data_IF_455060474222
#
_entry.id   IF_455060474222
#
_cell.length_a   1.000
_cell.length_b   1.000
_cell.length_c   1.000
_cell.angle_alpha   90.00
_cell.angle_beta   90.00
_cell.angle_gamma   90.00
#
_symmetry.space_group_name_H-M   'P 1'
#
loop_
_entity.id
_entity.type
_entity.pdbx_description
1 polymer ?
#
# COMPACT_ATOMS: atom_id res chain seq x y z
N UNK A 1 -1.68 60.57 2.35
CA UNK A 1 -2.04 61.35 3.24
C UNK A 1 -2.12 60.50 4.57
N UNK A 2 -1.59 61.39 5.30
CA UNK A 2 -1.50 61.37 7.10
C UNK A 2 -1.38 59.45 7.47
N UNK A 3 -0.28 59.60 8.44
CA UNK A 3 0.45 60.08 9.52
C UNK A 3 0.00 60.11 10.59
N UNK A 4 0.34 59.13 12.03
CA UNK A 4 0.59 59.71 13.23
C UNK A 4 0.10 58.26 13.62
N UNK A 5 1.48 57.74 14.89
CA UNK A 5 2.15 57.51 15.51
C UNK A 5 2.09 56.94 16.95
N UNK A 6 2.32 56.16 17.31
CA UNK A 6 2.88 56.02 18.77
C UNK A 6 2.18 55.77 20.31
N UNK A 7 2.16 55.06 20.94
CA UNK A 7 3.15 55.31 22.15
C UNK A 7 3.06 53.66 23.11
N UNK A 8 4.48 54.12 23.80
CA UNK A 8 5.14 53.41 24.62
C UNK A 8 4.39 54.01 25.97
N UNK A 9 4.59 52.97 26.85
CA UNK A 9 5.18 52.61 28.43
C UNK A 9 4.82 51.77 29.23
N UNK A 10 5.48 51.07 29.48
CA UNK A 10 5.39 49.92 30.91
C UNK A 10 5.58 51.52 32.11
N UNK A 11 6.30 50.58 33.19
CA UNK A 11 6.24 49.26 34.28
C UNK A 11 6.34 49.39 35.76
N UNK A 12 6.65 48.26 36.20
CA UNK A 12 7.40 48.66 37.40
C UNK A 12 6.57 47.70 39.14
N UNK A 13 7.31 46.92 39.83
CA UNK A 13 8.98 46.61 39.88
C UNK A 13 9.30 45.15 40.63
N UNK A 14 9.47 44.50 40.88
CA UNK A 14 10.95 43.88 42.16
C UNK A 14 10.66 43.83 43.35
N UNK A 15 11.99 43.36 43.98
CA UNK A 15 13.17 42.12 43.81
C UNK A 15 13.23 41.12 44.62
N UNK A 16 14.32 40.41 44.74
CA UNK A 16 15.32 40.18 45.27
C UNK A 16 15.85 38.66 44.94
N UNK A 17 17.16 38.35 44.20
CA UNK A 17 18.85 39.08 44.60
C UNK A 17 19.79 37.20 43.95
N UNK A 18 20.98 37.86 43.38
CA UNK A 18 22.46 36.98 43.49
C UNK A 18 21.94 35.56 43.45
N UNK A 19 23.66 34.63 43.31
CA UNK A 19 24.68 35.22 42.00
C UNK A 19 24.91 33.95 42.04
N UNK A 20 25.77 33.45 40.62
CA UNK A 20 26.93 32.66 40.53
C UNK A 20 27.22 31.33 40.78
N UNK A 21 27.58 30.57 39.63
CA UNK A 21 28.89 29.62 39.62
C UNK A 21 28.68 28.17 39.20
N UNK A 22 29.32 27.82 37.90
CA UNK A 22 30.29 26.97 37.65
C UNK A 22 30.27 25.12 38.19
N UNK A 23 30.40 24.19 37.78
CA UNK A 23 30.96 23.58 37.15
C UNK A 23 30.67 21.76 36.68
N UNK A 24 30.66 21.98 35.33
CA UNK A 24 30.52 20.26 34.84
C UNK A 24 31.44 18.83 35.46
N UNK A 25 30.63 17.61 35.98
CA UNK A 25 31.19 16.32 35.24
C UNK A 25 30.17 15.46 35.19
N UNK A 26 30.66 14.18 34.56
CA UNK A 26 29.49 13.99 33.73
C UNK A 26 28.16 12.56 34.22
N UNK A 27 27.08 12.61 33.46
CA UNK A 27 26.39 11.63 33.91
C UNK A 27 26.21 10.52 32.91
N UNK A 28 27.06 9.26 33.78
CA UNK A 28 28.14 7.80 33.72
C UNK A 28 26.75 7.16 33.14
N UNK A 29 26.99 6.31 32.10
CA UNK A 29 25.91 5.36 31.17
C UNK A 29 25.36 4.13 32.32
N UNK A 30 24.30 4.03 32.00
CA UNK A 30 22.99 3.16 32.57
C UNK A 30 23.51 2.31 32.26
N UNK A 31 24.07 0.56 32.51
CA UNK A 31 23.83 -0.52 31.69
C UNK A 31 22.84 -0.88 31.64
N UNK A 32 21.72 -1.19 30.78
CA UNK A 32 20.95 -2.16 30.07
C UNK A 32 20.38 -3.40 31.32
N UNK A 33 21.72 -4.30 31.39
CA UNK A 33 21.40 -5.03 32.63
C UNK A 33 21.88 -5.19 33.81
N UNK A 34 21.41 -4.12 34.30
CA UNK A 34 21.51 -3.99 35.37
C UNK A 34 20.25 -4.39 36.26
N UNK A 35 19.95 -5.13 37.70
CA UNK A 35 18.89 -6.14 37.90
C UNK A 35 18.50 -5.17 39.07
N UNK A 36 17.16 -5.36 38.96
CA UNK A 36 16.31 -4.02 39.93
C UNK A 36 16.52 -4.78 41.34
N UNK A 37 16.93 -3.93 42.77
CA UNK A 37 17.68 -4.33 44.05
C UNK A 37 16.10 -4.38 44.52
N UNK A 38 15.33 -5.58 44.95
CA UNK A 38 14.04 -5.41 45.52
C UNK A 38 12.75 -5.11 45.22
N UNK A 39 11.95 -5.88 44.57
CA UNK A 39 10.44 -5.75 44.46
C UNK A 39 10.13 -6.54 45.05
N UNK A 40 9.62 -6.51 46.67
CA UNK A 40 8.64 -7.53 47.41
C UNK A 40 7.41 -6.38 47.66
N UNK A 41 6.23 -7.36 47.46
CA UNK A 41 4.88 -6.56 47.56
C UNK A 41 4.76 -6.47 48.96
N UNK A 42 4.36 -5.21 49.36
CA UNK A 42 3.40 -4.72 50.78
C UNK A 42 1.85 -5.19 50.90
N UNK A 43 2.48 -6.85 51.37
CA UNK A 43 1.39 -6.67 52.34
C UNK A 43 1.53 -8.20 53.04
N UNK A 44 2.18 -7.91 54.10
CA UNK A 44 2.79 -9.10 55.38
C UNK A 44 3.04 -7.92 56.53
N UNK A 45 2.32 -6.99 57.04
CA UNK A 45 2.44 -6.41 58.00
C UNK A 45 1.82 -7.02 59.47
N UNK A 46 2.26 -7.80 60.46
CA UNK A 46 1.32 -8.00 61.66
C UNK A 46 1.39 -9.40 61.37
N UNK A 47 2.65 -10.12 62.90
CA UNK A 47 2.61 -9.88 63.84
C UNK A 47 3.62 -10.20 64.49
N UNK A 48 4.12 -9.08 65.12
CA UNK A 48 5.48 -9.55 66.40
C UNK A 48 5.09 -10.27 67.04
N UNK A 49 6.03 -11.40 67.74
CA UNK A 49 5.86 -11.48 69.11
C UNK A 49 7.26 -11.62 69.35
N UNK A 50 7.36 -11.02 70.40
CA UNK A 50 9.15 -11.16 71.06
C UNK A 50 9.24 -12.36 71.28
N UNK A 51 11.15 -12.63 71.21
CA UNK A 51 11.46 -13.61 71.76
C UNK A 51 12.45 -12.71 72.22
N UNK A 52 12.76 -13.03 73.66
CA UNK A 52 13.88 -12.40 74.44
C UNK A 52 14.88 -13.29 73.92
N UNK A 53 16.15 -12.16 73.98
CA UNK A 53 17.90 -12.81 73.64
C UNK A 53 18.06 -13.60 75.48
N UNK A 54 17.97 -15.08 75.23
CA UNK A 54 18.75 -15.76 76.55
C UNK A 54 19.95 -16.08 75.99
N UNK A 55 21.07 -15.81 76.69
CA UNK A 55 22.43 -16.34 76.43
C UNK A 55 21.94 -18.06 76.82
N UNK A 56 22.55 -18.14 75.75
CA UNK A 56 22.45 -20.27 75.45
C UNK A 56 23.99 -20.39 75.96
N UNK A 57 24.24 -21.03 77.42
CA UNK A 57 25.88 -21.57 77.70
C UNK A 57 25.83 -22.77 76.95
N UNK A 58 27.06 -22.57 76.49
CA UNK A 58 27.41 -23.83 75.96
C UNK A 58 27.90 -24.30 74.16
N UNK A 59 28.47 -23.65 73.53
CA UNK A 59 28.47 -24.19 72.52
C UNK A 59 29.20 -25.60 72.73
N UNK A 60 28.39 -26.56 72.24
CA UNK A 60 28.50 -28.35 72.63
C UNK A 60 29.07 -28.42 71.25
N UNK A 61 30.25 -28.73 70.73
CA UNK A 61 30.10 -29.19 69.15
C UNK A 61 29.22 -30.56 68.60
N UNK A 62 29.12 -30.73 67.87
CA UNK A 62 28.12 -31.07 67.14
C UNK A 62 29.05 -32.40 66.68
N UNK A 63 29.10 -33.60 67.76
CA UNK A 63 29.26 -34.84 67.65
C UNK A 63 28.66 -35.91 66.71
N UNK A 64 29.39 -36.12 65.28
CA UNK A 64 28.61 -36.86 64.09
C UNK A 64 28.58 -38.31 64.76
N UNK A 65 27.39 -38.90 65.01
CA UNK A 65 27.69 -40.63 65.62
C UNK A 65 27.18 -41.43 64.21
N UNK A 66 27.83 -42.28 63.73
CA UNK A 66 27.18 -43.30 62.82
C UNK A 66 26.30 -43.89 63.80
N UNK A 67 24.96 -43.77 63.61
CA UNK A 67 23.95 -44.61 63.66
C UNK A 67 24.23 -46.39 63.20
N UNK A 68 24.05 -46.79 64.06
CA UNK A 68 24.23 -48.67 64.15
C UNK A 68 22.79 -49.14 63.54
N UNK A 69 23.09 -50.06 62.56
CA UNK A 69 22.04 -50.70 61.95
C UNK A 69 20.84 -50.90 62.43
N UNK A 70 20.81 -51.35 63.64
CA UNK A 70 19.67 -51.98 64.76
C UNK A 70 19.40 -51.08 65.36
N UNK A 71 19.90 -49.83 65.35
CA UNK A 71 19.04 -48.10 66.08
C UNK A 71 18.53 -47.11 65.08
N UNK A 72 18.52 -47.93 63.62
CA UNK A 72 18.71 -46.62 62.26
C UNK A 72 16.84 -46.90 62.57
N UNK A 73 16.12 -46.19 62.83
CA UNK A 73 14.29 -46.18 62.88
C UNK A 73 14.38 -46.23 61.21
N UNK A 74 13.48 -47.20 60.23
CA UNK A 74 13.02 -47.16 59.10
C UNK A 74 12.30 -45.56 58.50
N UNK A 75 13.02 -44.28 57.79
CA UNK A 75 12.69 -43.91 57.66
C UNK A 75 10.99 -44.33 57.00
N UNK A 76 9.90 -43.43 57.64
CA UNK A 76 8.73 -43.97 56.98
C UNK A 76 8.10 -43.61 55.32
N UNK A 77 8.58 -44.71 54.62
CA UNK A 77 8.37 -44.37 53.03
C UNK A 77 6.92 -44.44 53.17
N UNK A 78 6.45 -43.38 52.78
CA UNK A 78 5.26 -42.48 52.13
C UNK A 78 4.82 -43.75 50.98
N UNK A 79 4.03 -44.44 51.56
CA UNK A 79 3.81 -44.83 50.24
C UNK A 79 3.04 -44.14 48.76
N UNK A 80 3.91 -43.83 48.14
CA UNK A 80 3.83 -42.75 46.77
C UNK A 80 1.80 -42.69 46.55
N UNK A 81 1.46 -41.59 47.39
CA UNK A 81 -0.15 -41.63 47.12
C UNK A 81 -0.74 -41.38 45.87
N UNK A 82 -2.02 -42.24 45.60
CA UNK A 82 -2.29 -42.29 44.11
C UNK A 82 -2.37 -40.40 43.85
N UNK A 83 -2.23 -39.67 45.03
CA UNK A 83 -2.69 -38.34 44.68
C UNK A 83 -1.41 -37.57 44.24
N UNK A 84 -0.05 -38.47 44.06
CA UNK A 84 0.68 -37.87 43.35
C UNK A 84 1.01 -37.90 41.62
N UNK A 85 0.46 -39.07 41.39
CA UNK A 85 -0.28 -39.33 39.86
C UNK A 85 -1.21 -38.31 39.40
N UNK A 86 -2.20 -37.90 40.18
CA UNK A 86 -2.97 -37.27 39.65
C UNK A 86 -3.00 -35.83 39.29
N UNK A 87 -1.92 -34.97 40.16
CA UNK A 87 -0.70 -34.03 39.66
C UNK A 87 -0.33 -33.64 37.93
N UNK A 88 0.17 -35.04 37.91
CA UNK A 88 0.42 -35.15 36.61
C UNK A 88 -0.26 -35.28 35.15
N UNK A 89 -1.96 -36.41 35.73
CA UNK A 89 -2.51 -36.69 35.15
C UNK A 89 -3.21 -35.46 34.91
N UNK A 90 -4.06 -34.35 35.80
CA UNK A 90 -4.55 -33.40 35.39
C UNK A 90 -3.85 -32.43 34.27
N UNK A 91 -2.71 -32.01 34.48
CA UNK A 91 -1.79 -31.23 33.85
C UNK A 91 -1.84 -31.62 32.08
N UNK A 92 -1.40 -33.27 32.38
CA UNK A 92 -1.02 -33.77 30.96
C UNK A 92 -2.60 -33.70 30.07
N UNK A 93 -3.54 -34.02 30.78
CA UNK A 93 -4.62 -34.15 30.28
C UNK A 93 -5.20 -32.88 29.53
N UNK A 94 -5.16 -31.68 30.35
CA UNK A 94 -5.08 -30.14 30.19
C UNK A 94 -5.17 -30.17 28.99
N UNK A 95 -3.04 -30.42 28.66
CA UNK A 95 -2.25 -30.01 27.61
C UNK A 95 -2.88 -31.11 26.03
N UNK A 96 -3.19 -32.15 25.89
CA UNK A 96 -3.44 -33.01 25.21
C UNK A 96 -5.22 -32.60 24.94
N UNK A 97 -6.31 -31.86 26.32
CA UNK A 97 -7.39 -31.38 25.83
C UNK A 97 -7.27 -30.01 24.96
N UNK A 98 -5.88 -29.15 25.13
CA UNK A 98 -6.01 -28.16 24.80
C UNK A 98 -5.42 -28.31 23.18
N UNK A 99 -4.69 -29.05 22.74
CA UNK A 99 -3.74 -29.51 21.80
C UNK A 99 -5.05 -29.82 20.84
N UNK A 100 -5.61 -30.86 21.48
CA UNK A 100 -7.26 -31.28 20.55
C UNK A 100 -7.77 -30.20 20.26
N UNK A 101 -8.06 -28.95 21.08
CA UNK A 101 -9.45 -28.03 20.49
C UNK A 101 -8.41 -27.23 20.03
N UNK A 102 -6.83 -26.65 19.77
CA UNK A 102 -6.18 -26.42 18.87
C UNK A 102 -6.33 -26.74 17.26
N UNK A 103 -6.22 -28.63 17.73
CA UNK A 103 -6.00 -28.96 16.20
C UNK A 103 -7.62 -28.94 15.69
N UNK A 104 -8.61 -28.68 16.42
CA UNK A 104 -10.17 -29.04 15.91
C UNK A 104 -10.33 -27.80 15.17
N UNK A 105 -9.77 -26.12 16.65
CA UNK A 105 -9.77 -25.15 15.17
C UNK A 105 -9.22 -25.26 14.12
N UNK A 106 -7.69 -25.53 14.24
CA UNK A 106 -7.35 -25.23 12.86
C UNK A 106 -7.82 -26.02 11.94
N UNK A 107 -8.61 -27.18 12.03
CA UNK A 107 -9.01 -28.13 11.28
C UNK A 107 -10.32 -27.25 10.71
N UNK A 108 -11.09 -26.73 11.64
CA UNK A 108 -12.42 -26.26 10.88
C UNK A 108 -11.86 -24.87 10.36
N UNK A 109 -11.21 -24.19 10.57
CA UNK A 109 -11.19 -23.27 9.75
C UNK A 109 -10.29 -23.93 8.52
N UNK A 110 -9.47 -24.73 8.13
CA UNK A 110 -9.00 -25.40 7.31
C UNK A 110 -9.79 -25.07 6.12
N UNK A 111 -11.16 -25.88 6.84
CA UNK A 111 -11.91 -26.98 5.78
C UNK A 111 -13.15 -25.44 5.56
N UNK A 112 -12.97 -24.26 5.99
CA UNK A 112 -13.70 -23.18 5.20
C UNK A 112 -13.28 -22.91 4.55
N UNK A 113 -11.36 -23.28 4.03
CA UNK A 113 -10.72 -22.70 2.99
C UNK A 113 -11.48 -23.54 1.65
N UNK A 114 -12.22 -22.46 0.76
CA UNK A 114 -12.45 -23.12 -1.32
C UNK A 114 -11.13 -22.94 -1.64
N UNK A 115 -10.93 -24.46 -1.98
CA UNK A 115 -10.28 -24.29 -2.95
C UNK A 115 -10.77 -24.22 -4.67
N UNK A 116 -10.31 -23.21 -5.00
CA UNK A 116 -10.75 -22.83 -6.78
C UNK A 116 -10.36 -23.87 -7.19
N UNK A 117 -10.48 -24.00 -8.53
CA UNK A 117 -10.09 -24.48 -9.56
C UNK A 117 -10.35 -23.47 -10.59
N UNK A 118 -8.70 -22.68 -10.99
CA UNK A 118 -8.43 -21.80 -12.34
C UNK A 118 -8.13 -22.33 -13.33
N UNK A 119 -8.75 -21.40 -14.36
CA UNK A 119 -8.31 -22.55 -15.53
C UNK A 119 -7.46 -20.66 -16.54
N UNK A 120 -6.69 -21.29 -17.17
CA UNK A 120 -5.76 -20.13 -17.99
C UNK A 120 -6.75 -19.08 -19.27
N UNK A 121 -6.95 -18.21 -18.70
CA UNK A 121 -7.37 -16.79 -20.07
C UNK A 121 -5.91 -16.46 -20.53
N UNK A 122 -5.06 -15.93 -19.77
CA UNK A 122 -3.68 -15.04 -20.40
C UNK A 122 -2.88 -15.96 -19.85
N UNK A 123 -2.08 -16.26 -20.46
CA UNK A 123 -0.13 -16.88 -20.46
C UNK A 123 0.48 -16.21 -21.62
N UNK A 124 0.97 -14.85 -21.25
CA UNK A 124 1.83 -14.42 -22.13
C UNK A 124 3.16 -14.18 -21.57
N UNK A 125 4.28 -14.15 -22.08
CA UNK A 125 5.38 -14.75 -22.21
C UNK A 125 6.46 -13.55 -22.60
N UNK A 126 5.91 -13.08 -23.59
CA UNK A 126 6.18 -11.93 -24.66
C UNK A 126 7.41 -12.11 -25.20
N UNK A 127 7.31 -14.03 -25.87
CA UNK A 127 8.64 -14.54 -26.55
C UNK A 127 8.22 -14.08 -28.00
N UNK A 128 7.20 -14.00 -28.23
CA UNK A 128 6.30 -14.02 -29.60
C UNK A 128 7.18 -12.56 -30.43
N UNK A 129 7.56 -11.77 -29.99
CA UNK A 129 8.10 -10.49 -29.87
C UNK A 129 7.61 -9.15 -30.52
N UNK A 130 5.99 -9.83 -30.25
CA UNK A 130 4.99 -8.63 -30.87
C UNK A 130 3.72 -9.12 -29.71
N UNK A 131 2.97 -7.98 -29.30
CA UNK A 131 1.75 -8.05 -29.12
C UNK A 131 0.67 -8.59 -29.71
N UNK A 132 -0.35 -9.67 -28.90
CA UNK A 132 -1.44 -10.14 -30.10
C UNK A 132 -2.39 -9.10 -30.21
N UNK A 133 -2.93 -8.58 -31.27
CA UNK A 133 -3.83 -7.58 -31.58
C UNK A 133 -4.92 -8.02 -30.90
N UNK A 134 -5.24 -9.14 -31.15
CA UNK A 134 -7.20 -9.94 -30.45
C UNK A 134 -6.88 -10.07 -28.72
N UNK A 135 -5.76 -9.79 -27.91
CA UNK A 135 -5.80 -9.53 -26.82
C UNK A 135 -5.34 -8.19 -26.06
N UNK A 136 -4.24 -7.76 -26.68
CA UNK A 136 -3.92 -6.45 -26.57
C UNK A 136 -3.91 -5.52 -27.43
N UNK A 137 -4.61 -4.28 -26.65
CA UNK A 137 -5.03 -3.04 -27.17
C UNK A 137 -4.19 -1.97 -26.94
N UNK A 138 -3.60 -1.05 -27.67
CA UNK A 138 -2.83 0.17 -27.07
C UNK A 138 -3.39 1.58 -27.31
N UNK A 139 -3.49 1.92 -26.48
CA UNK A 139 -4.48 3.31 -25.77
C UNK A 139 -3.51 4.07 -26.52
N UNK A 140 -4.05 5.80 -27.37
CA UNK A 140 -3.58 6.92 -27.88
C UNK A 140 -4.57 8.35 -27.56
N UNK A 141 -4.09 8.69 -26.62
CA UNK A 141 -4.99 10.06 -25.88
C UNK A 141 -4.08 10.84 -25.72
N UNK A 142 -4.46 12.21 -25.64
CA UNK A 142 -3.64 13.02 -24.73
C UNK A 142 -4.31 14.36 -23.91
N UNK A 143 -5.66 13.53 -23.49
CA UNK A 143 -6.71 13.77 -21.99
C UNK A 143 -6.33 14.05 -20.57
N UNK A 144 -5.12 12.92 -20.55
CA UNK A 144 -4.35 12.70 -19.52
C UNK A 144 -5.42 11.82 -18.03
N UNK A 145 -6.24 11.33 -18.86
CA UNK A 145 -7.51 10.26 -18.02
C UNK A 145 -7.88 10.52 -17.14
N UNK A 146 -8.78 11.61 -16.62
CA UNK A 146 -9.28 12.13 -15.55
C UNK A 146 -8.08 12.05 -14.40
N UNK A 147 -7.04 12.31 -14.57
CA UNK A 147 -5.89 12.35 -13.62
C UNK A 147 -5.39 13.44 -13.52
N UNK A 148 -5.55 14.09 -15.16
CA UNK A 148 -4.87 15.45 -15.62
C UNK A 148 -2.96 14.95 -15.81
N UNK A 149 -3.01 13.65 -16.58
CA UNK A 149 -1.64 13.15 -16.71
C UNK A 149 -0.45 13.90 -17.69
N UNK A 150 0.34 13.94 -17.74
CA UNK A 150 1.28 14.63 -18.50
C UNK A 150 1.77 14.21 -20.13
N UNK A 151 1.71 13.07 -19.70
CA UNK A 151 1.98 11.94 -21.16
C UNK A 151 0.61 12.22 -22.10
N UNK A 152 1.22 11.88 -23.23
CA UNK A 152 0.49 11.30 -24.61
C UNK A 152 0.80 9.81 -24.77
N UNK A 153 -0.48 9.29 -24.78
CA UNK A 153 -0.20 7.89 -25.05
C UNK A 153 0.21 7.68 -26.45
N UNK A 154 0.94 6.69 -26.71
CA UNK A 154 1.13 6.52 -28.19
C UNK A 154 1.18 4.81 -28.21
N UNK A 155 1.59 4.48 -29.78
CA UNK A 155 1.33 3.19 -30.48
C UNK A 155 3.61 3.32 -30.98
N UNK A 156 3.83 4.63 -30.61
CA UNK A 156 5.50 4.47 -31.23
C UNK A 156 6.09 3.22 -30.74
N UNK A 157 7.24 2.87 -31.51
CA UNK A 157 8.26 1.75 -30.51
C UNK A 157 9.37 2.12 -30.15
N UNK A 158 9.09 3.49 -29.39
CA UNK A 158 10.08 4.32 -28.79
C UNK A 158 9.47 4.08 -27.13
N UNK A 159 8.30 4.32 -27.32
CA UNK A 159 7.03 3.88 -26.08
C UNK A 159 6.76 2.60 -25.86
N UNK A 160 6.49 1.80 -27.20
CA UNK A 160 5.81 0.70 -26.51
C UNK A 160 6.70 -0.81 -27.38
N UNK A 161 7.72 -1.32 -26.54
CA UNK A 161 8.31 -2.58 -27.54
C UNK A 161 8.09 -3.74 -26.92
N UNK A 162 8.88 -5.05 -27.85
CA UNK A 162 9.20 -5.87 -26.97
C UNK A 162 10.90 -6.34 -27.34
N UNK A 163 11.39 -6.46 -26.44
CA UNK A 163 12.70 -6.76 -26.55
C UNK A 163 13.75 -7.93 -25.97
N UNK A 164 14.01 -8.79 -26.16
CA UNK A 164 14.69 -9.72 -24.94
C UNK A 164 13.82 -11.00 -24.58
N UNK A 165 12.18 -11.26 -25.11
CA UNK A 165 11.39 -11.91 -24.44
C UNK A 165 10.93 -10.89 -23.29
N UNK A 166 10.91 -9.42 -23.17
CA UNK A 166 10.05 -8.72 -22.28
C UNK A 166 9.42 -7.43 -23.06
N UNK A 167 8.47 -7.20 -22.70
CA UNK A 167 7.61 -5.69 -22.77
C UNK A 167 8.14 -4.56 -21.98
N UNK A 168 8.21 -3.31 -22.94
CA UNK A 168 8.74 -2.44 -22.22
C UNK A 168 7.84 -1.18 -22.29
N UNK A 169 7.91 -0.49 -21.34
CA UNK A 169 6.80 0.71 -21.37
C UNK A 169 8.01 1.78 -20.97
N UNK A 170 7.76 2.80 -22.16
CA UNK A 170 9.32 3.39 -21.58
C UNK A 170 8.80 4.89 -21.94
N UNK A 171 8.63 5.69 -20.95
CA UNK A 171 8.22 7.01 -21.04
C UNK A 171 9.35 8.00 -21.79
N UNK A 172 8.98 8.86 -22.93
CA UNK A 172 9.95 9.73 -23.61
C UNK A 172 9.65 11.26 -23.38
N UNK A 173 10.40 12.04 -23.77
CA UNK A 173 10.23 13.38 -23.99
C UNK A 173 9.43 14.43 -24.90
N UNK A 174 8.66 14.64 -25.24
CA UNK A 174 7.90 15.44 -26.15
C UNK A 174 9.38 15.76 -27.18
N UNK A 175 8.51 16.13 -28.96
CA UNK A 175 9.62 17.07 -29.16
C UNK A 175 9.24 18.13 -29.03
N UNK A 176 10.49 19.08 -28.18
CA UNK A 176 10.71 20.40 -28.37
C UNK A 176 9.84 21.33 -29.06
N UNK A 177 9.82 21.25 -30.72
CA UNK A 177 9.27 22.40 -31.71
C UNK A 177 8.03 22.54 -30.90
N UNK A 178 7.12 21.01 -30.51
CA UNK A 178 5.50 21.37 -30.57
C UNK A 178 4.97 21.69 -29.21
N UNK A 179 6.56 22.03 -28.40
CA UNK A 179 6.12 22.75 -27.32
C UNK A 179 6.56 24.30 -26.95
N UNK A 180 7.48 24.66 -28.15
CA UNK A 180 8.04 26.02 -28.21
C UNK A 180 7.38 26.85 -29.46
N UNK A 181 6.55 26.02 -30.62
CA UNK A 181 5.96 26.87 -31.27
C UNK A 181 4.51 26.58 -31.16
N UNK A 182 3.41 27.54 -31.45
CA UNK A 182 2.09 27.01 -31.53
C UNK A 182 1.83 26.22 -32.45
N UNK A 183 0.85 24.89 -32.14
CA UNK A 183 1.06 24.00 -32.75
C UNK A 183 -0.30 23.49 -32.52
N UNK A 184 -0.60 22.00 -32.89
CA UNK A 184 -2.12 21.27 -32.73
C UNK A 184 -1.57 19.58 -32.68
N UNK A 185 -2.08 18.96 -31.78
CA UNK A 185 -2.11 17.60 -31.64
C UNK A 185 -3.23 17.20 -31.83
N UNK A 186 -3.95 16.47 -33.14
CA UNK A 186 -5.16 16.69 -33.77
C UNK A 186 -5.48 14.57 -33.90
N UNK A 187 -5.59 13.69 -32.77
CA UNK A 187 -5.60 12.50 -33.35
C UNK A 187 -6.58 11.79 -33.78
N UNK A 188 -7.49 13.07 -33.79
CA UNK A 188 -8.82 12.38 -34.53
C UNK A 188 -8.75 12.61 -35.97
N UNK A 189 -8.26 13.64 -36.60
CA UNK A 189 -7.91 14.28 -38.05
C UNK A 189 -6.63 12.73 -38.10
N UNK A 190 -5.94 12.73 -37.23
CA UNK A 190 -4.62 11.43 -37.79
C UNK A 190 -5.38 10.40 -38.10
N UNK A 191 -6.45 10.25 -37.14
CA UNK A 191 -7.26 8.79 -37.22
C UNK A 191 -6.87 7.41 -36.19
N UNK A 192 -5.62 7.96 -34.96
CA UNK A 192 -5.35 7.38 -34.18
C UNK A 192 -5.83 7.55 -32.98
N UNK A 193 -6.85 8.19 -32.60
CA UNK A 193 -6.93 7.98 -31.13
C UNK A 193 -7.86 7.27 -31.20
N UNK A 194 -7.92 6.39 -29.68
CA UNK A 194 -8.42 5.37 -29.01
C UNK A 194 -9.30 5.36 -27.93
N UNK A 195 -9.78 6.83 -27.90
CA UNK A 195 -11.06 6.93 -26.80
C UNK A 195 -12.47 6.81 -27.41
N UNK A 196 -13.18 5.99 -26.47
CA UNK A 196 -14.44 5.98 -26.80
C UNK A 196 -15.59 7.05 -27.02
N UNK A 197 -15.11 7.73 -25.52
CA UNK A 197 -15.36 9.05 -25.39
C UNK A 197 -15.54 9.97 -26.42
N UNK A 198 -17.07 10.93 -26.89
CA UNK A 198 -17.21 11.76 -27.62
C UNK A 198 -16.63 12.86 -26.90
N UNK A 199 -15.46 12.95 -26.14
CA UNK A 199 -15.09 14.35 -25.38
C UNK A 199 -13.41 14.41 -26.44
N UNK A 200 -13.69 15.73 -27.00
CA UNK A 200 -12.60 16.64 -27.88
C UNK A 200 -10.99 16.80 -27.15
N UNK A 201 -11.45 16.65 -25.99
CA UNK A 201 -9.94 17.14 -25.51
C UNK A 201 -8.98 15.62 -24.98
N UNK A 202 -9.92 14.57 -25.03
CA UNK A 202 -8.99 13.55 -25.10
C UNK A 202 -8.07 13.43 -26.40
N UNK A 203 -8.58 13.86 -27.69
CA UNK A 203 -7.95 13.54 -29.11
C UNK A 203 -7.28 14.72 -29.16
N UNK A 204 -7.83 16.11 -28.84
CA UNK A 204 -7.15 17.37 -29.12
C UNK A 204 -6.32 18.15 -27.86
N UNK A 205 -5.41 18.55 -28.80
CA UNK A 205 -4.55 19.25 -27.51
C UNK A 205 -3.66 20.42 -28.54
N UNK A 206 -3.10 21.59 -27.89
CA UNK A 206 -2.70 22.77 -28.63
C UNK A 206 -1.37 23.51 -27.43
N UNK A 207 -0.98 23.57 -28.36
CA UNK A 207 0.36 24.79 -27.59
C UNK A 207 0.21 26.36 -28.48
N UNK A 208 0.35 27.16 -27.36
CA UNK A 208 -0.75 28.60 -27.50
C UNK A 208 0.51 29.53 -26.56
N UNK A 209 1.67 29.56 -27.44
CA UNK A 209 3.07 30.48 -26.62
C UNK A 209 2.60 31.31 -25.92
N UNK A 210 1.61 32.01 -26.74
CA UNK A 210 0.86 33.43 -25.97
C UNK A 210 0.73 33.49 -24.73
N UNK A 211 -0.60 32.27 -24.34
CA UNK A 211 -0.99 32.26 -22.97
C UNK A 211 -0.26 31.23 -21.61
N UNK A 212 0.84 30.69 -22.61
CA UNK A 212 1.31 29.17 -22.06
C UNK A 212 0.61 28.07 -21.81
N UNK A 213 -0.15 27.68 -22.56
CA UNK A 213 -0.81 26.24 -22.94
C UNK A 213 0.24 26.05 -23.66
N UNK A 214 0.33 24.43 -23.36
CA UNK A 214 1.15 23.39 -24.10
C UNK A 214 0.74 22.53 -24.43
N UNK A 215 0.64 21.42 -25.12
CA UNK A 215 0.67 20.04 -25.60
C UNK A 215 1.10 18.94 -24.46
N UNK A 216 0.98 17.83 -24.71
CA UNK A 216 1.73 16.92 -23.44
C UNK A 216 3.30 17.18 -23.61
N UNK A 217 4.10 17.19 -22.46
CA UNK A 217 5.50 17.36 -22.23
C UNK A 217 5.97 16.00 -22.89
N UNK A 218 5.42 15.18 -22.40
CA UNK A 218 5.99 13.54 -22.21
C UNK A 218 5.43 12.77 -23.20
N UNK A 219 6.04 11.48 -23.50
CA UNK A 219 5.05 10.77 -24.50
C UNK A 219 5.30 9.24 -23.33
N UNK A 220 4.47 8.27 -23.59
CA UNK A 220 4.43 7.04 -22.58
C UNK A 220 3.18 6.40 -23.39
N UNK A 221 3.24 4.83 -23.00
CA UNK A 221 2.39 4.14 -23.53
C UNK A 221 0.76 3.51 -22.27
N UNK A 222 0.02 3.42 -22.88
CA UNK A 222 -0.90 2.59 -21.98
C UNK A 222 -1.73 1.10 -22.88
N UNK A 223 -1.90 0.34 -22.04
CA UNK A 223 -2.60 -0.73 -22.82
C UNK A 223 -3.21 -1.66 -21.98
N UNK A 224 -4.18 -2.68 -22.74
CA UNK A 224 -5.40 -3.17 -22.05
C UNK A 224 -5.46 -4.21 -22.69
N UNK A 225 -6.25 -5.41 -22.15
CA UNK A 225 -6.60 -6.43 -22.49
C UNK A 225 -8.58 -6.82 -22.78
N UNK A 226 -9.27 -5.12 -22.66
CA UNK A 226 -10.34 -5.42 -23.07
C UNK A 226 -11.24 -5.97 -23.97
N UNK A 227 -10.59 -6.32 -25.30
CA UNK A 227 -11.32 -7.15 -26.51
C UNK A 227 -10.68 -9.03 -26.46
N UNK A 228 -9.95 -9.16 -25.40
CA UNK A 228 -9.69 -10.73 -25.75
C UNK A 228 -9.50 -11.17 -24.51
N UNK A 229 -8.68 -10.94 -23.51
CA UNK A 229 -8.72 -11.72 -21.97
C UNK A 229 -9.13 -10.82 -20.85
N UNK A 230 -9.90 -10.83 -20.16
CA UNK A 230 -11.06 -10.61 -19.53
C UNK A 230 -11.32 -11.67 -18.09
N UNK A 231 -11.49 -11.33 -17.15
CA UNK A 231 -11.70 -12.33 -16.15
C UNK A 231 -12.92 -11.87 -14.92
N UNK A 232 -13.68 -12.49 -14.29
CA UNK A 232 -14.67 -12.87 -13.27
C UNK A 232 -14.26 -13.42 -12.16
N UNK A 233 -13.39 -13.69 -11.53
CA UNK A 233 -13.23 -13.57 -10.44
C UNK A 233 -11.61 -14.81 -10.82
N UNK A 234 -10.86 -14.86 -10.18
CA UNK A 234 -9.80 -15.17 -10.77
C UNK A 234 -8.32 -15.01 -10.18
N UNK A 235 -6.85 -15.43 -10.22
CA UNK A 235 -6.03 -14.94 -10.01
C UNK A 235 -4.67 -14.12 -11.53
N UNK A 236 -4.60 -13.24 -10.85
CA UNK A 236 -3.98 -11.96 -11.75
C UNK A 236 -2.40 -12.30 -11.00
N UNK A 237 -1.29 -12.20 -12.05
CA UNK A 237 0.06 -12.04 -11.89
C UNK A 237 1.02 -11.05 -12.66
N UNK A 238 1.07 -10.43 -12.86
CA UNK A 238 2.10 -9.78 -13.64
C UNK A 238 3.81 -9.39 -13.00
N UNK A 239 4.79 -10.25 -14.02
CA UNK A 239 6.17 -10.23 -13.30
C UNK A 239 6.98 -8.85 -13.95
N UNK A 240 6.90 -7.93 -12.97
CA UNK A 240 7.59 -6.40 -13.70
C UNK A 240 8.33 -5.66 -12.88
N UNK A 241 9.53 -5.25 -13.49
CA UNK A 241 10.60 -4.72 -13.26
C UNK A 241 9.63 -3.27 -12.71
N UNK A 242 9.62 -2.32 -11.44
CA UNK A 242 9.15 -0.73 -12.00
C UNK A 242 10.15 0.46 -12.32
N UNK A 243 9.51 1.22 -12.79
CA UNK A 243 10.79 2.75 -13.34
C UNK A 243 11.28 2.92 -12.26
N UNK A 244 12.48 3.83 -12.24
CA UNK A 244 12.56 4.99 -11.01
C UNK A 244 12.90 5.94 -11.94
N UNK A 245 12.15 7.09 -11.16
CA UNK A 245 12.35 8.35 -11.94
C UNK A 245 11.29 9.21 -11.51
N UNK A 246 12.02 10.60 -11.30
CA UNK A 246 10.75 11.47 -10.75
C UNK A 246 9.90 11.71 -11.59
N UNK A 247 8.54 11.71 -10.96
CA UNK A 247 7.19 11.89 -11.43
C UNK A 247 6.69 10.85 -12.57
N UNK A 248 7.39 10.05 -12.71
CA UNK A 248 6.75 8.36 -12.90
C UNK A 248 5.53 7.75 -12.17
N UNK A 249 4.50 7.08 -12.74
CA UNK A 249 3.77 6.43 -11.98
C UNK A 249 3.13 5.35 -12.72
N UNK A 250 4.40 4.41 -12.58
CA UNK A 250 4.11 3.03 -12.93
C UNK A 250 2.13 2.54 -11.80
N UNK A 251 1.47 1.47 -13.32
CA UNK A 251 0.15 1.05 -12.56
C UNK A 251 0.20 0.04 -13.43
N UNK A 252 -0.59 -1.36 -12.83
CA UNK A 252 -1.28 -3.15 -12.77
C UNK A 252 -2.49 -2.67 -12.35
N UNK A 253 -3.09 -2.99 -13.26
CA UNK A 253 -5.01 -2.58 -12.62
C UNK A 253 -5.61 -2.89 -13.81
N UNK A 254 -6.87 -2.76 -13.16
CA UNK A 254 -8.46 -3.49 -13.28
C UNK A 254 -9.40 -2.45 -13.75
N UNK A 255 -9.76 -2.38 -15.01
CA UNK A 255 -11.45 -1.56 -14.95
C UNK A 255 -12.24 -3.04 -15.73
N UNK A 256 -13.92 -2.59 -15.10
CA UNK A 256 -14.79 -3.03 -15.82
C UNK A 256 -14.91 -3.01 -17.50
N UNK A 257 -15.40 -4.77 -18.01
CA UNK A 257 -15.37 -4.61 -19.04
C UNK A 257 -16.66 -3.72 -19.72
N UNK A 258 -17.67 -3.67 -19.05
CA UNK A 258 -18.43 -3.14 -19.17
C UNK A 258 -19.42 -2.22 -17.84
N UNK A 259 -19.66 -0.72 -17.77
CA UNK A 259 -19.97 0.62 -16.82
C UNK A 259 -21.46 -0.03 -16.29
N UNK A 260 -21.59 -1.56 -16.07
CA UNK A 260 -22.87 -1.92 -15.56
C UNK A 260 -23.75 -1.17 -14.23
N UNK A 261 -22.49 -0.47 -13.55
CA UNK A 261 -23.17 0.26 -12.58
C UNK A 261 -23.50 1.74 -13.09
N UNK A 262 -23.20 1.85 -13.85
CA UNK A 262 -22.97 3.22 -14.15
C UNK A 262 -21.57 4.19 -14.55
N UNK A 263 -21.26 5.11 -14.39
CA UNK A 263 -20.02 5.70 -15.04
C UNK A 263 -18.75 5.66 -13.75
N UNK A 264 -17.62 5.03 -14.07
CA UNK A 264 -16.96 5.32 -12.67
C UNK A 264 -17.12 6.18 -11.86
N UNK A 265 -16.86 5.97 -10.80
CA UNK A 265 -16.33 4.89 -10.01
C UNK A 265 -17.76 3.76 -9.42
N UNK A 266 -18.60 4.02 -9.68
CA UNK A 266 -19.89 3.09 -10.05
C UNK A 266 -19.59 1.78 -10.19
N UNK A 267 -18.94 1.49 -11.21
CA UNK A 267 -18.50 0.05 -11.63
C UNK A 267 -17.52 -0.50 -11.38
N UNK A 268 -16.24 0.30 -10.38
CA UNK A 268 -15.25 -0.54 -9.73
C UNK A 268 -14.20 -0.02 -10.59
N UNK A 269 -13.29 0.21 -9.55
CA UNK A 269 -11.34 0.08 -10.21
C UNK A 269 -11.04 -1.07 -9.51
N UNK A 270 -9.65 -1.95 -9.59
CA UNK A 270 -8.96 -2.77 -8.85
C UNK A 270 -7.54 -2.21 -9.54
N UNK A 271 -6.78 -1.55 -8.39
CA UNK A 271 -5.66 -1.22 -8.73
C UNK A 271 -4.79 -2.66 -7.97
N UNK A 272 -4.14 -3.31 -8.87
CA UNK A 272 -2.93 -4.26 -8.11
C UNK A 272 -1.99 -4.08 -8.03
N UNK A 273 -1.48 -2.94 -8.61
CA UNK A 273 0.12 -2.07 -8.06
C UNK A 273 0.07 -0.75 -8.53
N UNK A 274 0.02 0.02 -7.48
CA UNK A 274 0.68 1.43 -8.21
C UNK A 274 1.74 1.63 -7.35
N UNK A 275 2.67 2.52 -8.41
CA UNK A 275 4.09 3.29 -7.28
C UNK A 275 4.28 4.39 -7.45
N UNK A 276 4.76 5.42 -7.16
CA UNK A 276 5.90 6.74 -7.14
C UNK A 276 7.09 6.23 -7.94
N UNK A 277 7.47 6.66 -9.08
CA UNK A 277 9.08 6.75 -9.32
C UNK A 277 10.04 7.17 -8.77
N UNK A 278 9.55 8.28 -7.96
CA UNK A 278 10.44 9.62 -7.24
C UNK A 278 11.02 8.48 -6.18
N UNK A 279 12.33 8.60 -5.64
CA UNK A 279 13.30 7.96 -4.85
C UNK A 279 12.61 7.70 -3.95
N UNK A 280 13.27 6.92 -2.76
CA UNK A 280 12.61 6.18 -1.52
C UNK A 280 12.33 7.43 -0.71
N UNK A 281 12.89 8.79 -0.81
CA UNK A 281 12.94 9.49 -0.04
C UNK A 281 11.96 10.45 0.09
N UNK A 282 10.69 10.35 -0.71
CA UNK A 282 9.80 11.21 -1.06
C UNK A 282 9.11 10.91 0.03
N UNK A 283 8.20 11.81 0.62
CA UNK A 283 7.72 12.08 1.85
C UNK A 283 6.10 11.08 2.12
N UNK A 284 5.50 10.83 0.48
CA UNK A 284 4.33 10.07 0.79
C UNK A 284 4.91 8.37 0.24
N UNK A 285 6.29 8.30 0.16
CA UNK A 285 6.63 7.47 -0.61
C UNK A 285 6.87 6.75 -1.78
N UNK A 286 7.96 6.68 -2.23
CA UNK A 286 8.41 7.00 -3.61
C UNK A 286 8.74 5.10 -4.09
N UNK A 287 9.43 5.02 -4.78
CA UNK A 287 9.79 3.96 -5.27
C UNK A 287 10.36 2.52 -4.81
N UNK A 288 9.86 2.60 -3.25
CA UNK A 288 10.12 1.52 -2.53
C UNK A 288 8.81 1.65 -1.61
N UNK A 289 7.64 1.99 -2.17
CA UNK A 289 6.47 1.92 -1.77
C UNK A 289 5.38 1.30 -3.23
N UNK A 290 4.62 0.39 -2.41
CA UNK A 290 3.63 0.17 -3.81
C UNK A 290 2.05 -0.07 -2.76
N UNK A 291 1.21 0.84 -3.90
CA UNK A 291 -0.17 0.75 -3.10
C UNK A 291 -1.05 -0.08 -3.85
N UNK A 292 -2.05 -0.95 -3.18
CA UNK A 292 -3.55 -1.66 -4.04
C UNK A 292 -4.37 -0.81 -3.30
N UNK A 293 -5.47 -0.51 -4.19
CA UNK A 293 -6.77 -0.11 -3.87
C UNK A 293 -7.69 -0.91 -4.70
N UNK A 294 -9.11 -0.23 -4.23
CA UNK A 294 -10.67 -0.27 -4.95
C UNK A 294 -10.74 0.56 -4.97
N UNK A 295 -11.10 1.35 -6.34
CA UNK A 295 -12.05 2.75 -6.20
C UNK A 295 -13.85 2.48 -6.38
N UNK A 296 -14.91 2.53 -5.59
CA UNK A 296 -16.27 2.36 -5.38
C UNK A 296 -16.54 3.62 -4.69
N UNK A 297 -17.66 4.15 -5.66
CA UNK A 297 -18.43 5.43 -5.26
C UNK A 297 -19.47 6.00 -6.01
N UNK A 298 -20.88 6.39 -5.52
CA UNK A 298 -21.62 7.41 -6.08
C UNK A 298 -21.49 7.73 -7.28
N UNK A 299 -20.37 8.47 -7.14
CA UNK A 299 -19.62 9.59 -8.27
C UNK A 299 -18.51 10.27 -7.86
N UNK A 300 -18.05 11.28 -8.99
CA UNK A 300 -16.06 10.99 -8.75
C UNK A 300 -15.81 12.04 -8.03
N UNK A 301 -16.78 12.74 -7.22
CA UNK A 301 -16.93 13.49 -5.68
C UNK A 301 -16.29 12.93 -4.67
N UNK A 302 -16.96 11.33 -4.40
CA UNK A 302 -17.59 10.56 -3.46
C UNK A 302 -16.98 8.76 -3.45
N UNK A 303 -15.94 9.21 -4.76
CA UNK A 303 -15.02 8.07 -4.87
C UNK A 303 -14.34 7.35 -3.15
N UNK A 304 -14.72 6.45 -2.94
CA UNK A 304 -14.15 5.85 -1.28
C UNK A 304 -13.12 4.93 -1.15
N UNK A 305 -12.36 4.78 -2.91
CA UNK A 305 -11.17 4.28 -2.46
C UNK A 305 -10.08 4.45 -1.16
N UNK A 306 -9.78 5.71 -0.61
CA UNK A 306 -9.45 5.72 0.65
C UNK A 306 -9.53 4.93 1.58
N UNK A 307 -10.96 3.97 1.76
CA UNK A 307 -11.39 3.24 2.81
C UNK A 307 -11.14 1.79 2.68
N UNK A 308 -10.18 1.83 1.16
CA UNK A 308 -9.73 0.55 0.62
C UNK A 308 -8.64 0.40 0.01
N UNK A 309 -7.88 1.19 0.42
CA UNK A 309 -6.47 1.48 -0.03
C UNK A 309 -5.23 1.00 0.79
N UNK A 310 -4.76 0.15 1.01
CA UNK A 310 -3.30 -0.03 1.78
C UNK A 310 -2.20 -0.19 0.35
N UNK A 311 -1.19 -0.21 1.85
CA UNK A 311 0.33 0.82 1.03
C UNK A 311 1.35 -0.42 1.86
N UNK A 312 2.26 -0.92 0.81
CA UNK A 312 3.06 -1.92 1.18
C UNK A 312 4.85 -1.24 0.89
N UNK A 313 5.59 -1.25 1.86
CA UNK A 313 7.32 -0.63 2.05
C UNK A 313 7.53 -1.64 1.47
N UNK A 314 8.93 -1.85 0.41
CA UNK A 314 10.36 -2.95 0.45
C UNK A 314 11.00 -2.37 1.62
N UNK A 315 11.68 -3.73 2.26
CA UNK A 315 12.23 -3.87 3.08
C UNK A 315 13.64 -4.09 2.76
N UNK A 316 14.40 -2.16 2.86
CA UNK A 316 15.67 -2.41 2.48
C UNK A 316 16.07 -2.56 0.94
N UNK A 317 15.36 -2.54 0.20
CA UNK A 317 15.18 -2.36 -1.05
C UNK A 317 13.77 -1.31 -1.83
N UNK A 318 14.38 -1.55 -3.24
CA UNK A 318 13.20 -0.67 -4.03
C UNK A 318 12.65 -1.79 -5.16
N UNK A 319 11.50 -1.68 -5.33
CA UNK A 319 10.58 -1.94 -6.61
C UNK A 319 11.36 -2.13 -7.89
N UNK A 320 11.79 -0.71 -8.14
CA UNK A 320 12.71 -1.24 -9.77
C UNK A 320 13.98 -1.88 -9.56
N UNK A 321 14.57 -2.09 -8.25
CA UNK A 321 15.43 -3.00 -8.77
C UNK A 321 16.16 -4.33 -9.15
N UNK A 322 15.14 -5.02 -9.00
CA UNK A 322 14.37 -6.08 -9.32
C UNK A 322 13.08 -6.80 -10.11
N UNK A 323 12.88 -7.85 -10.63
CA UNK A 323 11.66 -8.28 -10.57
C UNK A 323 10.98 -8.59 -9.68
N UNK A 324 9.60 -7.88 -9.64
CA UNK A 324 8.46 -8.56 -8.70
C UNK A 324 7.52 -9.25 -9.50
N UNK A 325 6.77 -9.95 -8.60
CA UNK A 325 4.82 -10.48 -8.93
C UNK A 325 4.24 -9.52 -8.49
N UNK A 326 3.24 -8.99 -8.75
CA UNK A 326 2.36 -8.23 -8.27
C UNK A 326 0.99 -9.14 -8.71
N UNK A 327 0.56 -9.58 -7.60
CA UNK A 327 -0.85 -10.19 -7.60
C UNK A 327 -1.73 -10.54 -7.09
N UNK A 328 -2.81 -10.53 -7.81
CA UNK A 328 -4.34 -10.20 -7.20
C UNK A 328 -4.80 -11.73 -6.68
N UNK A 329 -5.45 -12.07 -6.30
CA UNK A 329 -6.59 -13.21 -5.99
C UNK A 329 -8.05 -12.45 -5.77
N UNK A 330 -8.48 -13.06 -6.29
CA UNK A 330 -9.98 -11.92 -6.70
C UNK A 330 -11.12 -13.10 -6.43
N UNK A 331 -11.80 -13.37 -5.62
CA UNK A 331 -13.38 -14.29 -5.50
C UNK A 331 -14.90 -13.39 -5.18
N UNK A 332 -15.69 -13.67 -5.11
CA UNK A 332 -16.83 -13.50 -4.78
C UNK A 332 -16.79 -12.76 -3.49
N UNK A 333 -16.06 -13.62 -2.36
CA UNK A 333 -15.86 -13.45 -0.79
C UNK A 333 -15.00 -12.29 -0.61
N UNK A 334 -13.64 -12.02 -1.54
CA UNK A 334 -12.35 -11.01 -1.08
C UNK A 334 -12.27 -10.83 -2.55
N UNK A 335 -11.15 -9.47 -2.32
CA UNK A 335 -9.93 -9.52 -3.09
C UNK A 335 -8.68 -9.37 -2.19
N UNK A 336 -8.03 -9.98 -2.85
CA UNK A 336 -6.08 -10.42 -2.23
C UNK A 336 -5.54 -9.42 -3.24
N UNK A 337 -4.45 -8.70 -2.81
CA UNK A 337 -3.50 -7.85 -3.66
C UNK A 337 -2.41 -8.64 -2.63
N UNK A 338 -1.05 -8.80 -3.70
CA UNK A 338 0.51 -9.18 -2.77
C UNK A 338 1.35 -9.19 -4.33
N UNK A 339 2.88 -8.96 -3.30
CA UNK A 339 3.67 -8.84 -4.02
C UNK A 339 4.57 -10.36 -3.95
N UNK A 340 5.30 -10.59 -4.66
CA UNK A 340 5.87 -11.83 -5.01
C UNK A 340 5.24 -13.48 -4.90
N UNK A 341 4.92 -13.69 -3.18
CA UNK A 341 3.97 -14.08 -2.78
C UNK A 341 2.71 -14.21 -2.05
N UNK A 342 2.14 -14.97 -1.34
CA UNK A 342 0.64 -14.35 -0.69
C UNK A 342 1.16 -14.21 0.49
N UNK A 343 2.11 -14.34 1.16
CA UNK A 343 2.75 -13.58 2.51
C UNK A 343 3.16 -12.62 2.66
N UNK A 344 3.38 -12.12 1.24
CA UNK A 344 3.50 -10.48 1.07
C UNK A 344 2.96 -9.68 0.87
N UNK A 345 1.40 -9.58 1.60
CA UNK A 345 0.36 -8.78 1.47
C UNK A 345 0.61 -7.49 1.30
N UNK A 346 -0.09 -6.49 0.47
CA UNK A 346 -0.73 -5.32 0.42
C UNK A 346 -1.72 -5.36 1.09
N UNK A 347 -2.99 -6.02 0.54
CA UNK A 347 -4.16 -5.69 0.70
C UNK A 347 -5.09 -6.88 0.74
N UNK A 348 -6.02 -6.65 1.79
CA UNK A 348 -6.93 -8.21 1.65
C UNK A 348 -8.37 -6.75 1.93
N UNK A 349 -9.13 -7.56 1.47
CA UNK A 349 -10.40 -6.73 1.69
C UNK A 349 -11.83 -7.66 1.67
N UNK A 350 -12.18 -8.25 2.68
CA UNK A 350 -13.02 -9.20 2.45
C UNK A 350 -14.84 -8.37 2.26
N UNK A 351 -15.32 -9.40 1.09
CA UNK A 351 -16.61 -8.77 1.30
C UNK A 351 -17.88 -9.27 2.31
N UNK A 352 -17.53 -9.03 3.62
CA UNK A 352 -17.79 -9.28 4.83
C UNK A 352 -19.71 -8.74 4.81
N UNK A 353 -19.48 -7.45 4.21
CA UNK A 353 -20.68 -6.49 4.51
C UNK A 353 -20.93 -5.42 3.01
N UNK A 354 -21.80 -5.40 2.35
CA UNK A 354 -21.99 -4.34 1.27
C UNK A 354 -21.07 -3.19 1.57
N UNK A 355 -20.91 -2.31 0.38
CA UNK A 355 -19.69 -1.32 -0.02
C UNK A 355 -20.79 -0.01 0.36
N UNK A 356 -22.01 0.42 0.18
CA UNK A 356 -22.68 1.07 0.16
C UNK A 356 -22.69 1.69 1.41
N UNK A 357 -23.14 1.15 2.84
CA UNK A 357 -23.15 2.22 4.18
C UNK A 357 -21.83 1.81 4.84
N UNK A 358 -20.63 1.19 4.04
CA UNK A 358 -19.12 2.01 4.39
C UNK A 358 -18.48 3.06 4.21
N UNK A 359 -19.65 3.26 2.84
CA UNK A 359 -19.13 4.28 2.24
C UNK A 359 -18.60 5.67 2.90
N UNK A 360 -20.14 5.84 3.85
CA UNK A 360 -20.48 7.27 4.43
C UNK A 360 -20.67 8.32 3.80
N UNK A 361 -21.55 8.30 2.30
CA UNK A 361 -21.82 9.28 1.32
C UNK A 361 -22.82 10.21 1.77
N UNK A 362 -22.17 11.57 1.12
CA UNK A 362 -23.74 12.44 1.69
C UNK A 362 -24.99 12.33 1.48
N UNK A 363 -25.92 12.98 1.57
CA UNK A 363 -27.52 13.04 1.03
C UNK A 363 -27.55 13.28 0.11
N UNK A 364 -26.72 14.12 -0.49
CA UNK A 364 -26.53 14.65 -1.68
C UNK A 364 -24.96 15.48 -2.45
N UNK A 365 -25.21 15.37 -3.25
CA UNK A 365 -23.95 16.59 -4.12
C UNK A 365 -24.10 17.36 -3.90
N UNK A 366 -23.12 18.43 -4.39
CA UNK A 366 -22.74 19.87 -4.48
C UNK A 366 -23.82 20.96 -4.97
N UNK A 367 -24.55 20.14 -5.85
CA UNK A 367 -26.12 20.43 -6.23
C UNK A 367 -27.13 20.37 -5.97
N UNK A 368 -27.04 19.98 -4.76
CA UNK A 368 -28.22 19.58 -3.92
C UNK A 368 -29.14 18.37 -4.60
N UNK A 369 -27.99 17.59 -5.45
CA UNK A 369 -28.67 16.00 -6.44
C UNK A 369 -29.01 15.11 -5.32
N UNK A 370 -29.91 14.56 -4.74
CA UNK A 370 -30.08 13.23 -3.98
C UNK A 370 -29.14 12.39 -4.31
N UNK A 371 -28.01 11.83 -3.44
CA UNK A 371 -26.99 10.81 -3.91
C UNK A 371 -27.64 9.45 -3.53
N UNK A 372 -28.14 8.32 -4.36
CA UNK A 372 -28.58 7.24 -4.47
C UNK A 372 -27.67 5.81 -4.70
N UNK A 373 -27.93 5.04 -4.07
CA UNK A 373 -27.37 3.77 -3.75
C UNK A 373 -27.10 2.83 -5.19
N UNK A 374 -26.63 2.90 -6.21
CA UNK A 374 -26.14 2.52 -7.12
C UNK A 374 -26.30 1.06 -7.60
N UNK A 375 -26.07 0.02 -6.21
CA UNK A 375 -26.00 -1.18 -6.10
C UNK A 375 -27.14 -1.77 -5.14
N UNK A 376 -27.85 -0.94 -4.77
CA UNK A 376 -29.13 -1.54 -4.02
C UNK A 376 -30.05 -2.48 -5.13
N UNK A 377 -29.96 -2.77 -6.00
CA UNK A 377 -30.88 -4.02 -6.70
C UNK A 377 -30.00 -4.95 -6.69
N UNK A 378 -28.82 -5.11 -6.55
CA UNK A 378 -28.33 -5.90 -6.36
C UNK A 378 -28.21 -7.26 -5.39
N UNK A 379 -28.27 -6.88 -4.24
CA UNK A 379 -28.05 -7.46 -2.53
C UNK A 379 -27.03 -8.41 -2.82
N UNK A 380 -26.14 -8.22 -3.28
CA UNK A 380 -24.72 -9.05 -3.15
C UNK A 380 -23.79 -7.54 -2.57
N UNK A 381 -22.49 -8.20 -1.41
CA UNK A 381 -21.51 -7.73 -0.56
C UNK A 381 -20.53 -7.15 -1.49
N UNK A 382 -20.23 -7.91 -2.65
CA UNK A 382 -19.15 -7.55 -3.33
C UNK A 382 -19.71 -6.69 -4.49
N UNK A 383 -20.80 -6.23 -4.64
CA UNK A 383 -20.88 -5.29 -5.75
C UNK A 383 -20.36 -3.76 -5.08
N UNK A 384 -19.15 -3.26 -6.18
CA UNK A 384 -19.67 -3.76 -7.94
C UNK A 384 -18.34 -4.42 -8.53
N UNK A 385 -17.64 -5.19 -7.90
CA UNK A 385 -16.58 -5.82 -7.91
C UNK A 385 -17.05 -7.51 -8.57
N UNK A 386 -18.01 -7.58 -8.85
CA UNK A 386 -18.94 -8.32 -9.03
C UNK A 386 -19.20 -8.93 -10.59
N UNK A 387 -18.47 -7.78 -11.70
CA UNK A 387 -18.73 -7.79 -13.22
C UNK A 387 -17.21 -8.92 -13.70
N UNK A 388 -17.27 -8.93 -14.93
CA UNK A 388 -15.72 -9.11 -15.79
C UNK A 388 -15.10 -7.61 -15.76
N UNK A 389 -13.95 -7.78 -15.50
CA UNK A 389 -12.58 -6.68 -15.48
C UNK A 389 -11.46 -7.21 -16.23
N UNK A 390 -10.66 -6.11 -17.27
CA UNK A 390 -9.53 -6.56 -18.04
C UNK A 390 -8.46 -5.48 -16.90
N UNK A 391 -7.04 -6.14 -17.72
CA UNK A 391 -6.06 -5.79 -17.20
C UNK A 391 -5.76 -4.72 -18.24
N UNK A 392 -4.98 -3.50 -17.24
CA UNK A 392 -4.64 -2.75 -17.98
C UNK A 392 -2.94 -2.26 -17.26
N UNK A 393 -1.66 -1.96 -18.07
CA UNK A 393 -0.31 -1.38 -18.15
C UNK A 393 -0.01 -0.39 -18.69
N UNK A 394 0.39 0.56 -17.71
CA UNK A 394 0.84 1.51 -17.83
C UNK A 394 2.01 2.59 -17.45
N UNK A 395 2.75 3.72 -17.49
CA UNK A 395 3.42 4.61 -17.10
C UNK A 395 3.37 5.55 -17.31
N UNK A 396 2.41 6.61 -16.32
CA UNK A 396 2.23 7.50 -16.60
C UNK A 396 3.01 8.93 -16.36
N UNK A 397 3.11 9.83 -16.45
CA UNK A 397 3.81 11.07 -16.29
C UNK A 397 2.83 12.34 -15.72
N UNK A 398 3.65 12.25 -14.33
CA UNK A 398 2.80 13.67 -13.56
C UNK A 398 1.52 13.56 -13.29
N UNK A 399 0.95 14.58 -12.92
CA UNK A 399 -0.42 14.60 -12.71
C UNK A 399 -1.06 15.69 -11.74
N UNK A 400 -2.30 16.18 -11.90
CA UNK A 400 -2.67 17.05 -11.13
C UNK A 400 -4.21 16.81 -9.98
N UNK A 401 -4.18 15.63 -9.85
CA UNK A 401 -4.51 14.55 -8.92
C UNK A 401 -4.64 14.17 -7.38
N UNK A 402 -3.24 15.33 -7.22
CA UNK A 402 -2.94 15.01 -6.10
C UNK A 402 -2.04 13.67 -6.30
N UNK A 403 -2.03 12.68 -6.25
CA UNK A 403 -0.66 11.73 -6.33
C UNK A 403 0.62 11.95 -6.28
N UNK A 404 1.12 12.97 -6.87
CA UNK A 404 1.75 13.86 -6.70
C UNK A 404 1.68 14.99 -5.46
N UNK A 405 2.52 15.23 -4.37
CA UNK A 405 1.57 16.13 -3.41
C UNK A 405 2.05 17.70 -3.39
N UNK A 406 1.22 18.58 -3.85
CA UNK A 406 2.03 20.05 -3.95
C UNK A 406 2.74 20.94 -2.73
N UNK A 407 3.53 21.21 -3.14
CA UNK A 407 4.40 22.18 -2.23
C UNK A 407 5.56 20.83 -1.76
N UNK A 408 5.40 19.96 -1.77
CA UNK A 408 6.46 18.87 -1.27
C UNK A 408 7.46 18.38 -1.94
N UNK A 409 9.01 18.04 -1.69
CA UNK A 409 9.39 17.18 -2.52
C UNK A 409 10.06 18.10 -3.67
N UNK A 410 9.92 18.59 -4.00
CA UNK A 410 10.69 19.69 -5.11
C UNK A 410 9.67 19.47 -6.39
N UNK A 411 8.32 19.23 -6.15
CA UNK A 411 7.14 19.23 -7.38
C UNK A 411 7.28 20.77 -8.32
N UNK A 412 7.40 20.46 -9.39
CA UNK A 412 7.33 21.72 -9.87
C UNK A 412 6.15 22.20 -10.78
N UNK A 413 5.55 21.90 -10.34
CA UNK A 413 3.91 22.53 -10.81
C UNK A 413 2.70 22.34 -9.81
N UNK A 414 1.75 23.28 -10.02
CA UNK A 414 0.60 22.69 -8.72
C UNK A 414 -0.60 22.47 -9.28
N UNK A 415 -1.25 21.40 -9.10
CA UNK A 415 -2.58 21.03 -9.57
C UNK A 415 -3.36 21.50 -10.20
N UNK A 416 -4.38 21.61 -10.64
CA UNK A 416 -5.54 22.63 -11.69
C UNK A 416 -4.49 23.98 -11.87
N UNK A 417 -3.27 24.29 -12.02
CA UNK A 417 -2.66 25.36 -12.65
C UNK A 417 -2.22 25.23 -14.14
N UNK A 418 -2.98 26.34 -14.99
CA UNK A 418 -3.33 26.23 -16.57
C UNK A 418 -1.64 26.06 -16.61
N UNK A 419 -0.49 26.46 -16.28
CA UNK A 419 0.25 26.45 -16.47
C UNK A 419 1.28 24.97 -16.37
N UNK A 420 0.63 23.76 -15.47
CA UNK A 420 0.71 22.94 -14.85
C UNK A 420 2.25 22.25 -15.99
N UNK A 421 1.74 21.62 -17.07
CA UNK A 421 2.31 20.69 -17.72
C UNK A 421 3.66 21.75 -18.30
N UNK A 422 3.47 23.12 -18.19
CA UNK A 422 4.99 24.35 -18.78
C UNK A 422 5.73 24.11 -17.71
N UNK A 423 5.51 24.23 -16.57
CA UNK A 423 6.16 24.13 -15.36
C UNK A 423 7.17 22.96 -15.27
N UNK A 424 6.27 21.84 -15.20
CA UNK A 424 6.61 20.80 -15.54
C UNK A 424 8.36 20.69 -16.53
N UNK A 425 7.59 20.65 -17.79
CA UNK A 425 8.58 21.00 -18.86
C UNK A 425 9.66 21.95 -19.14
N UNK A 426 9.18 23.13 -17.80
CA UNK A 426 10.68 24.07 -17.65
C UNK A 426 11.45 23.12 -16.67
N UNK A 427 10.97 22.32 -15.90
CA UNK A 427 11.89 21.78 -14.84
C UNK A 427 12.62 20.33 -15.05
N UNK A 428 12.44 20.18 -16.79
CA UNK A 428 12.95 19.05 -16.77
C UNK A 428 14.35 18.74 -17.15
N UNK A 429 15.11 19.57 -16.77
CA UNK A 429 17.13 19.66 -16.24
C UNK A 429 16.90 19.27 -15.64
N UNK A 430 15.83 19.26 -14.24
CA UNK A 430 15.87 18.65 -12.84
C UNK A 430 15.69 17.39 -12.83
N UNK A 431 14.52 17.01 -13.63
CA UNK A 431 13.70 15.56 -13.16
C UNK A 431 14.05 14.48 -13.93
N UNK A 432 14.43 14.63 -15.69
CA UNK A 432 14.94 13.83 -16.28
C UNK A 432 16.25 13.20 -16.12
N UNK A 433 17.30 13.48 -15.64
CA UNK A 433 18.31 12.70 -15.24
C UNK A 433 18.20 11.88 -14.02
N UNK A 434 17.07 12.23 -13.52
CA UNK A 434 16.18 10.68 -12.20
C UNK A 434 16.14 9.83 -12.93
N UNK A 435 15.74 9.65 -14.20
CA UNK A 435 14.93 8.44 -14.86
C UNK A 435 15.71 7.43 -15.19
N UNK A 436 16.51 6.97 -14.16
CA UNK A 436 17.48 5.45 -13.84
C UNK A 436 16.88 4.76 -15.47
N UNK A 437 17.74 4.36 -16.26
CA UNK A 437 17.39 2.95 -17.05
C UNK A 437 16.48 3.51 -18.07
N UNK A 438 16.27 4.91 -18.56
CA UNK A 438 15.41 5.63 -19.04
C UNK A 438 13.98 5.60 -18.34
N UNK A 439 13.98 5.33 -17.20
CA UNK A 439 12.25 5.53 -16.95
C UNK A 439 11.58 4.50 -17.13
N UNK A 440 11.52 3.56 -17.65
CA UNK A 440 10.91 2.46 -18.19
C UNK A 440 10.42 0.87 -17.26
N UNK A 441 8.98 0.61 -17.49
CA UNK A 441 8.68 -0.28 -16.97
C UNK A 441 9.05 -1.83 -17.68
N UNK A 442 9.03 -2.71 -16.94
CA UNK A 442 9.47 -3.95 -18.17
C UNK A 442 9.19 -5.01 -16.81
N UNK A 443 8.16 -5.61 -18.39
CA UNK A 443 7.21 -6.67 -17.85
C UNK A 443 7.62 -7.61 -18.48
N UNK A 444 7.87 -9.16 -17.75
CA UNK A 444 8.49 -10.62 -18.15
C UNK A 444 7.68 -11.62 -18.38
N UNK A 445 6.46 -11.11 -17.66
CA UNK A 445 5.24 -12.16 -18.23
C UNK A 445 3.93 -11.17 -17.03
N UNK A 446 3.05 -11.90 -18.12
CA UNK A 446 1.55 -11.32 -17.55
C UNK A 446 0.73 -12.87 -17.89
N UNK A 447 -0.08 -12.97 -16.42
CA UNK A 447 -0.36 -14.61 -16.28
C UNK A 447 -2.08 -14.24 -15.67
N UNK A 448 -3.24 -14.43 -16.49
CA UNK A 448 -4.58 -14.53 -15.85
C UNK A 448 -5.38 -15.88 -15.98
N UNK A 449 -5.24 -16.08 -15.22
CA UNK A 449 -6.50 -17.46 -14.46
C UNK A 449 -8.06 -17.34 -14.01
N UNK A 450 -8.99 -17.70 -14.73
CA UNK A 450 -10.26 -17.81 -14.10
C UNK A 450 -10.62 -18.61 -13.21
N UNK A 451 -11.57 -18.47 -12.45
CA UNK A 451 -11.85 -19.39 -11.20
C UNK A 451 -13.03 -20.12 -12.14
N UNK A 452 -13.11 -21.64 -12.85
CA UNK A 452 -13.68 -22.48 -13.11
C UNK A 452 -14.70 -23.61 -12.63
N UNK A 453 -14.83 -23.65 -11.18
CA UNK A 453 -15.96 -24.39 -11.00
C UNK A 453 -17.29 -24.22 -10.47
#
# INVERSE_FOLDING_TARGET
MQKVTSHVNTPKSTPQSEENSRAQTPVGTSNPFATPPYSRPTSTIGARSGFQYAEVPGTGYFRSRRVRKADATPLPVNKKAKKEALLWVFPLCGLILGLGLTGLIIYLKLSEITHHKYCPVLLEDFSSGALDPNIWTTEVQVGGYGNGQFEQTTTDAENLFIQDGQLYIKPTIQDASLITTNNIINLTADGTCTTTSNILVNCVTSTNTTNGTIVQPAKSARINTKLGATIKYGKVEVKAKLPKGDWLWPAIWMLPVEDTYGSWPQSGEIDIMESRGNNYTYSLGGNNFVSSSLHWGPDLASDAYKKTTNVRAALHSQFGDDFHIYGLEWTEKFIFAYIDNTLRQVMYWPFSSPLWPQGNFPLSDSNGTAIVDPWSQTGRKNTPFDQEFYLILNVAVGGENGWFLDGADGKPWVDGSASAKLDFWKARNEWLPTWEKSGQMIVDQVNMWQQCD
#
